data_IF_574006682156
#
_entry.id   IF_574006682156
#
_cell.length_a   1.000
_cell.length_b   1.000
_cell.length_c   1.000
_cell.angle_alpha   90.00
_cell.angle_beta   90.00
_cell.angle_gamma   90.00
#
_symmetry.space_group_name_H-M   'P 1'
#
loop_
_entity.id
_entity.type
_entity.pdbx_description
1 polymer ?
#
# COMPACT_ATOMS: atom_id res chain seq x y z
N UNK A 1 -46.74 -28.53 71.52
CA UNK A 1 -45.79 -28.41 70.37
C UNK A 1 -45.74 -27.91 69.35
N UNK A 2 -44.92 -26.58 69.63
CA UNK A 2 -44.64 -25.74 68.49
C UNK A 2 -43.23 -25.90 67.56
N UNK A 3 -44.10 -25.91 65.83
CA UNK A 3 -43.28 -25.95 64.88
C UNK A 3 -42.55 -24.49 64.96
N UNK A 4 -41.53 -24.80 64.75
CA UNK A 4 -40.47 -23.84 64.23
C UNK A 4 -40.02 -23.62 63.10
N UNK A 5 -40.06 -22.30 62.15
CA UNK A 5 -40.32 -21.87 60.82
C UNK A 5 -38.91 -21.44 60.61
N UNK A 6 -38.22 -22.41 59.62
CA UNK A 6 -36.84 -22.03 59.17
C UNK A 6 -36.70 -21.31 57.90
N UNK A 7 -36.24 -19.84 58.00
CA UNK A 7 -36.36 -19.18 57.27
C UNK A 7 -34.82 -18.90 56.27
N UNK A 8 -35.48 -18.94 54.95
CA UNK A 8 -34.19 -18.77 53.83
C UNK A 8 -33.93 -18.36 53.46
N UNK A 9 -32.49 -17.19 53.57
CA UNK A 9 -32.14 -15.91 52.86
C UNK A 9 -31.54 -16.71 51.67
N UNK A 10 -32.13 -15.39 50.23
CA UNK A 10 -31.50 -15.89 48.77
C UNK A 10 -29.84 -15.42 49.19
N UNK A 11 -29.05 -16.07 48.36
CA UNK A 11 -27.92 -15.66 48.37
C UNK A 11 -27.78 -14.15 46.89
N UNK A 12 -27.43 -13.27 46.95
CA UNK A 12 -27.06 -12.50 45.91
C UNK A 12 -25.90 -12.62 45.55
N UNK A 13 -25.38 -12.66 44.43
CA UNK A 13 -24.72 -12.90 42.91
C UNK A 13 -24.08 -11.62 43.05
N UNK A 14 -23.19 -10.89 42.98
CA UNK A 14 -22.36 -9.82 42.56
C UNK A 14 -22.37 -9.97 40.59
N UNK A 15 -22.71 -8.56 40.28
CA UNK A 15 -22.48 -8.76 38.94
C UNK A 15 -21.05 -8.54 38.60
N UNK A 16 -20.56 -9.19 37.46
CA UNK A 16 -19.62 -9.17 37.03
C UNK A 16 -19.44 -8.17 35.91
N UNK A 17 -18.60 -7.21 36.11
CA UNK A 17 -18.32 -5.64 35.37
C UNK A 17 -17.32 -6.31 34.21
N UNK A 18 -17.67 -6.81 32.79
CA UNK A 18 -17.44 -6.91 31.30
C UNK A 18 -16.80 -5.30 31.38
N UNK A 19 -15.71 -5.54 31.08
CA UNK A 19 -14.99 -4.30 30.45
C UNK A 19 -14.84 -4.22 28.76
N UNK A 20 -15.68 -3.94 28.12
CA UNK A 20 -15.42 -3.33 26.70
C UNK A 20 -14.40 -2.98 26.59
N UNK A 21 -13.60 -4.12 25.97
CA UNK A 21 -12.05 -3.32 24.63
C UNK A 21 -12.62 -2.50 24.03
N UNK A 22 -12.01 -1.15 23.91
CA UNK A 22 -12.73 -0.62 22.68
C UNK A 22 -12.46 -1.31 21.61
N UNK A 23 -13.25 -1.71 20.24
CA UNK A 23 -13.11 -2.29 19.17
C UNK A 23 -12.30 -0.95 18.39
N UNK A 24 -10.42 -1.42 18.12
CA UNK A 24 -9.95 -0.62 17.41
C UNK A 24 -10.69 -0.69 15.81
N UNK A 25 -10.20 0.46 15.17
CA UNK A 25 -11.49 0.64 13.94
C UNK A 25 -10.42 -0.48 13.10
N UNK A 26 -11.38 -1.26 12.24
CA UNK A 26 -10.67 -2.09 11.76
C UNK A 26 -9.62 -1.70 10.54
N UNK A 27 -8.52 -1.44 10.18
CA UNK A 27 -8.26 -1.14 8.69
C UNK A 27 -9.22 -1.60 7.46
N UNK A 28 -10.03 -1.15 6.70
CA UNK A 28 -10.94 -1.52 5.98
C UNK A 28 -10.08 -1.28 4.45
N UNK A 29 -10.32 -1.89 3.82
CA UNK A 29 -9.78 -2.14 1.98
C UNK A 29 -10.52 -1.13 1.87
N UNK A 30 -11.78 -0.78 1.97
CA UNK A 30 -12.75 0.57 1.23
C UNK A 30 -11.61 1.67 2.18
N UNK A 31 -11.61 2.02 3.44
CA UNK A 31 -11.12 3.17 3.66
C UNK A 31 -9.38 3.26 3.35
N UNK A 32 -8.65 2.62 3.37
CA UNK A 32 -7.22 2.48 2.54
C UNK A 32 -7.44 2.64 1.09
N UNK A 33 -8.35 2.42 0.20
CA UNK A 33 -8.11 2.81 -0.91
C UNK A 33 -9.18 4.31 -1.00
N UNK A 34 -10.08 4.73 0.44
CA UNK A 34 -10.42 6.19 -0.29
C UNK A 34 -9.32 6.95 0.07
N UNK A 35 -8.52 6.72 1.21
CA UNK A 35 -7.50 7.76 1.36
C UNK A 35 -6.37 7.46 0.00
N UNK A 36 -6.37 6.80 -0.67
CA UNK A 36 -5.27 6.03 -1.67
C UNK A 36 -6.22 7.37 -2.65
N UNK A 37 -7.37 7.74 -3.19
CA UNK A 37 -8.35 8.20 -3.97
C UNK A 37 -7.62 9.61 -3.93
N UNK A 38 -7.78 10.03 -2.41
CA UNK A 38 -7.59 11.86 -1.96
C UNK A 38 -6.65 12.11 -2.33
N UNK A 39 -5.49 10.93 -2.45
CA UNK A 39 -3.84 11.30 -2.60
C UNK A 39 -3.70 11.35 -4.07
N UNK A 40 -4.28 10.28 -4.95
CA UNK A 40 -4.36 10.56 -6.45
C UNK A 40 -4.85 12.26 -6.91
N UNK A 41 -6.13 12.34 -6.04
CA UNK A 41 -7.00 13.75 -6.44
C UNK A 41 -5.72 14.51 -5.68
N UNK A 42 -4.90 14.97 -4.92
CA UNK A 42 -3.58 15.89 -4.14
C UNK A 42 -2.63 15.87 -5.32
N UNK A 43 -2.40 14.57 -6.12
CA UNK A 43 -1.38 14.51 -6.93
C UNK A 43 -2.24 15.59 -8.42
N UNK A 44 -2.71 15.26 -8.60
CA UNK A 44 -3.75 15.87 -10.04
C UNK A 44 -3.53 17.26 -9.43
N UNK A 45 -3.96 17.99 -8.54
CA UNK A 45 -4.84 18.86 -8.40
C UNK A 45 -3.14 20.00 -8.01
N UNK A 46 -2.51 19.38 -7.30
CA UNK A 46 -1.21 19.74 -6.87
C UNK A 46 -1.31 20.58 -5.56
N UNK A 47 -1.88 20.28 -4.74
CA UNK A 47 -2.43 20.29 -3.26
C UNK A 47 -2.54 19.55 -2.26
N UNK A 48 -1.89 19.67 -1.65
CA UNK A 48 -2.20 18.54 -0.14
C UNK A 48 -2.84 18.61 0.84
N UNK A 49 -3.83 19.78 0.97
CA UNK A 49 -4.82 20.33 1.67
C UNK A 49 -6.28 19.38 2.01
N UNK A 50 -6.49 18.33 0.96
CA UNK A 50 -7.41 17.31 0.98
C UNK A 50 -6.81 15.85 1.81
N UNK A 51 -5.66 15.63 2.00
CA UNK A 51 -4.90 14.94 2.44
C UNK A 51 -5.21 14.92 4.11
N UNK A 52 -5.59 13.74 4.66
CA UNK A 52 -5.70 13.95 5.91
C UNK A 52 -4.42 13.56 6.66
N UNK A 53 -3.52 14.59 6.48
CA UNK A 53 -2.27 14.38 7.86
C UNK A 53 -2.08 14.04 8.73
N UNK A 54 -1.85 13.25 9.49
CA UNK A 54 -1.74 13.36 11.20
C UNK A 54 -0.29 14.60 11.47
N UNK A 55 -0.56 15.80 12.83
CA UNK A 55 0.21 16.37 13.10
C UNK A 55 1.72 16.11 12.79
N UNK A 56 1.92 14.63 13.02
CA UNK A 56 3.18 14.40 12.92
C UNK A 56 3.62 13.28 12.07
N UNK A 57 3.30 13.57 11.00
CA UNK A 57 3.27 12.76 9.66
C UNK A 57 4.96 12.82 9.02
N UNK A 58 5.11 11.75 8.37
CA UNK A 58 6.62 11.69 7.77
C UNK A 58 6.30 11.59 6.14
N UNK A 59 7.38 12.50 5.39
CA UNK A 59 7.34 12.18 4.45
C UNK A 59 8.89 11.79 3.78
N UNK A 60 8.76 10.64 2.48
CA UNK A 60 10.03 10.42 2.28
C UNK A 60 10.23 10.27 1.01
N UNK A 61 11.07 10.51 -0.15
CA UNK A 61 10.92 10.57 -1.55
C UNK A 61 12.67 10.23 -1.83
N UNK A 62 12.20 8.73 -2.88
CA UNK A 62 13.40 8.20 -3.15
C UNK A 62 14.16 8.14 -2.43
N UNK A 63 13.86 7.34 -1.04
CA UNK A 63 15.10 7.22 0.36
C UNK A 63 15.01 7.69 1.20
N UNK A 64 15.30 9.22 1.07
CA UNK A 64 15.40 10.38 1.69
C UNK A 64 13.94 10.92 2.39
N UNK A 65 14.68 11.67 3.54
CA UNK A 65 13.32 12.61 4.35
C UNK A 65 13.65 13.75 3.60
N UNK A 66 12.02 14.30 3.51
CA UNK A 66 12.07 15.43 2.54
C UNK A 66 10.53 16.11 3.06
N UNK A 67 9.73 16.88 2.54
CA UNK A 67 8.57 17.44 2.93
C UNK A 67 8.18 17.69 1.82
N UNK A 68 6.56 17.36 2.17
CA UNK A 68 5.24 17.94 0.89
C UNK A 68 5.43 19.02 -0.25
N UNK A 69 6.02 20.16 0.30
CA UNK A 69 6.29 21.17 0.03
C UNK A 69 7.51 21.65 -1.54
N UNK A 70 8.47 20.44 -0.71
CA UNK A 70 9.79 19.98 -1.95
C UNK A 70 9.19 18.69 -2.82
N UNK A 71 8.04 17.84 -2.05
CA UNK A 71 8.07 16.69 -3.22
C UNK A 71 7.43 16.48 -4.94
N UNK A 72 8.38 15.63 -5.54
CA UNK A 72 8.22 15.67 -6.84
C UNK A 72 6.47 15.58 -6.92
N UNK A 73 5.98 14.64 -6.29
CA UNK A 73 4.57 14.23 -6.66
C UNK A 73 3.54 15.55 -6.59
N UNK A 74 4.08 16.93 -5.66
CA UNK A 74 3.25 17.88 -5.58
C UNK A 74 3.86 19.32 -5.88
N UNK A 75 5.01 19.24 -7.15
CA UNK A 75 5.15 20.29 -7.27
C UNK A 75 4.63 20.92 -8.47
N UNK A 76 4.35 20.46 -8.97
CA UNK A 76 2.96 21.26 -9.87
C UNK A 76 1.58 20.43 -9.95
N UNK A 77 0.49 20.83 -10.86
CA UNK A 77 -0.38 19.92 -11.13
C UNK A 77 -0.30 19.19 -11.98
N UNK A 78 -0.16 17.53 -12.04
CA UNK A 78 0.01 16.39 -12.92
C UNK A 78 -1.34 16.17 -13.67
N UNK A 79 -1.30 15.85 -15.09
CA UNK A 79 -2.40 15.35 -15.59
C UNK A 79 -2.22 14.04 -15.06
N UNK A 80 -2.93 12.71 -14.81
CA UNK A 80 -3.21 11.66 -14.45
C UNK A 80 -3.81 10.83 -15.37
N UNK A 81 -2.84 9.60 -16.50
CA UNK A 81 -2.87 8.89 -17.31
C UNK A 81 -3.64 8.11 -17.23
N UNK A 82 -2.82 7.17 -15.70
CA UNK A 82 -3.06 6.13 -15.65
C UNK A 82 -2.78 6.26 -13.74
N UNK A 83 -3.65 5.67 -12.55
CA UNK A 83 -3.58 5.28 -11.61
C UNK A 83 -4.43 3.80 -11.40
N UNK A 84 -3.00 3.44 -10.28
CA UNK A 84 -3.60 1.79 -9.86
C UNK A 84 -3.03 1.70 -8.54
N UNK A 85 -4.48 1.47 -7.90
CA UNK A 85 -4.07 1.42 -6.03
C UNK A 85 -4.24 -0.17 -5.57
N UNK A 86 -3.77 -0.25 -4.32
CA UNK A 86 -3.97 -1.54 -3.52
C UNK A 86 -3.41 -1.35 -1.82
N UNK A 87 -4.61 -2.08 -1.52
CA UNK A 87 -4.61 -1.83 -0.24
C UNK A 87 -3.76 -2.94 0.59
N UNK A 88 -3.23 -3.05 1.87
CA UNK A 88 -2.69 -4.07 3.01
C UNK A 88 -3.46 -3.86 4.51
N UNK A 89 -4.57 -4.05 4.72
CA UNK A 89 -5.23 -4.59 5.93
C UNK A 89 -4.33 -4.62 6.89
N UNK A 90 -3.58 -5.23 6.86
CA UNK A 90 -2.58 -5.78 7.65
C UNK A 90 -1.58 -5.58 8.15
N UNK A 91 -1.14 -4.26 7.50
CA UNK A 91 -0.19 -3.16 7.52
C UNK A 91 -0.77 -2.02 7.69
N UNK A 92 -1.91 -1.85 7.23
CA UNK A 92 -2.37 -0.66 7.44
C UNK A 92 -2.21 0.31 6.40
N UNK A 93 -2.00 0.06 5.36
CA UNK A 93 -1.18 0.64 4.19
C UNK A 93 -1.75 0.75 2.80
N UNK A 94 -1.76 1.71 2.13
CA UNK A 94 -1.99 1.81 0.84
C UNK A 94 -0.73 1.51 -0.22
N UNK A 95 -1.25 1.21 -1.41
CA UNK A 95 0.28 1.51 -2.67
C UNK A 95 -0.87 1.74 -3.64
N UNK A 96 0.10 3.23 -4.63
CA UNK A 96 -0.48 3.70 -5.59
C UNK A 96 0.17 3.90 -6.31
N UNK A 97 0.61 3.70 -7.49
CA UNK A 97 1.24 3.93 -8.56
C UNK A 97 0.70 4.94 -9.55
N UNK A 98 0.84 6.10 -9.81
CA UNK A 98 0.81 7.06 -10.77
C UNK A 98 1.50 7.27 -11.74
N UNK A 99 1.09 6.94 -13.44
CA UNK A 99 1.95 7.71 -14.25
C UNK A 99 1.37 9.10 -15.04
N UNK A 100 1.88 10.15 -14.93
CA UNK A 100 1.50 11.30 -15.78
C UNK A 100 2.59 11.59 -17.14
N UNK A 101 2.12 10.87 -18.20
CA UNK A 101 2.67 10.75 -19.29
C UNK A 101 3.29 12.11 -20.17
N UNK A 102 2.08 12.98 -19.55
CA UNK A 102 2.41 14.55 -20.43
C UNK A 102 2.88 15.19 -20.26
N UNK A 103 3.06 16.65 -20.42
CA UNK A 103 3.22 17.87 -19.75
C UNK A 103 5.11 18.24 -19.85
N UNK A 104 5.55 19.33 -19.09
CA UNK A 104 6.69 19.73 -19.30
C UNK A 104 7.44 19.04 -18.59
N UNK A 105 7.28 18.33 -17.22
CA UNK A 105 8.34 17.30 -16.78
C UNK A 105 7.00 15.97 -16.29
N UNK A 106 7.36 14.92 -17.08
CA UNK A 106 6.25 13.68 -16.63
C UNK A 106 7.08 12.98 -15.26
N UNK A 107 6.28 12.29 -14.98
CA UNK A 107 6.16 11.78 -13.69
C UNK A 107 5.90 10.14 -13.48
N UNK A 108 6.54 9.19 -12.74
CA UNK A 108 5.78 7.45 -12.30
C UNK A 108 6.40 7.38 -11.27
N UNK A 109 5.16 7.33 -10.82
CA UNK A 109 5.29 7.71 -8.88
C UNK A 109 4.79 6.24 -8.40
N UNK A 110 5.26 6.03 -7.34
CA UNK A 110 5.46 4.58 -6.58
C UNK A 110 4.88 5.52 -5.09
N UNK A 111 4.01 5.16 -4.72
CA UNK A 111 3.88 6.25 -3.01
C UNK A 111 2.82 4.83 -2.52
N UNK A 112 3.91 4.85 -1.25
CA UNK A 112 3.19 3.89 -0.39
C UNK A 112 2.28 4.96 0.58
N UNK A 113 1.18 5.19 1.22
CA UNK A 113 0.36 5.31 2.62
C UNK A 113 0.08 4.51 3.45
N UNK A 114 0.81 5.09 4.57
CA UNK A 114 0.56 4.31 5.89
C UNK A 114 -0.23 5.24 7.53
N UNK A 115 -0.92 4.68 7.77
CA UNK A 115 -2.09 4.96 8.78
C UNK A 115 -1.35 4.52 10.38
N UNK A 116 -1.46 5.27 10.87
CA UNK A 116 -1.52 5.29 12.61
C UNK A 116 -1.51 3.74 13.29
N UNK A 117 -0.88 3.62 14.34
CA UNK A 117 -1.12 2.16 14.97
C UNK A 117 -2.48 2.00 15.67
N UNK A 118 -2.92 0.41 15.89
CA UNK A 118 -4.69 0.58 16.22
C UNK A 118 -5.66 1.26 14.77
N UNK A 119 -5.26 1.10 13.74
CA UNK A 119 -5.93 1.03 12.81
C UNK A 119 -6.95 2.39 12.59
N UNK A 120 -7.18 3.73 12.20
CA UNK A 120 -6.98 4.73 12.41
C UNK A 120 -6.66 4.97 10.89
N UNK A 121 -7.77 4.77 9.85
CA UNK A 121 -7.41 5.06 8.61
C UNK A 121 -8.10 6.62 8.67
N UNK A 122 -8.13 7.18 9.50
CA UNK A 122 -8.98 8.79 9.43
C UNK A 122 -7.80 9.56 9.29
N UNK A 123 -6.66 9.38 9.32
CA UNK A 123 -5.66 10.25 9.63
C UNK A 123 -3.82 8.82 9.06
N UNK A 124 -3.15 10.03 7.87
CA UNK A 124 -1.77 9.44 7.28
C UNK A 124 -0.81 10.00 8.22
N UNK A 125 -0.17 8.61 8.73
CA UNK A 125 1.49 8.78 9.27
C UNK A 125 2.30 9.07 8.74
N UNK A 126 2.16 8.16 7.65
CA UNK A 126 3.79 8.33 6.84
C UNK A 126 2.88 8.30 4.87
N UNK A 127 3.68 9.24 4.45
CA UNK A 127 3.72 8.98 2.83
C UNK A 127 5.29 8.79 2.30
N UNK A 128 5.71 7.39 1.56
CA UNK A 128 6.34 7.15 1.17
C UNK A 128 6.58 7.18 -0.64
N UNK A 129 7.19 7.84 -0.93
CA UNK A 129 7.24 7.85 -2.66
C UNK A 129 8.39 7.78 -3.31
N UNK A 130 8.53 6.46 -4.47
CA UNK A 130 9.22 6.26 -5.26
C UNK A 130 9.17 7.79 -6.84
N UNK A 131 10.26 8.74 -6.67
CA UNK A 131 9.63 9.51 -8.08
C UNK A 131 10.23 9.31 -9.22
N UNK A 132 10.13 8.49 -10.03
CA UNK A 132 10.81 8.85 -11.34
C UNK A 132 10.61 9.51 -12.45
N UNK A 133 11.54 10.29 -12.98
CA UNK A 133 11.39 11.72 -14.32
C UNK A 133 11.90 11.62 -14.47
N UNK A 134 12.24 13.00 -15.67
CA UNK A 134 13.61 13.23 -16.71
C UNK A 134 14.89 12.99 -15.96
N UNK A 135 15.90 12.54 -16.30
CA UNK A 135 17.15 12.23 -15.86
C UNK A 135 16.86 10.83 -15.04
N UNK A 136 15.89 9.74 -14.38
CA UNK A 136 15.69 9.02 -14.10
C UNK A 136 16.94 7.91 -15.13
N UNK A 137 17.41 7.04 -14.68
CA UNK A 137 18.11 5.43 -15.26
C UNK A 137 16.48 5.36 -16.15
N UNK A 138 17.39 4.95 -17.68
CA UNK A 138 16.00 4.09 -18.33
C UNK A 138 14.46 4.74 -18.47
N UNK A 139 14.09 6.47 -18.37
CA UNK A 139 13.07 6.93 -17.83
C UNK A 139 12.08 7.00 -19.05
N UNK A 140 11.13 7.02 -19.26
CA UNK A 140 10.07 7.04 -20.63
C UNK A 140 8.51 6.49 -20.05
N UNK A 141 8.35 7.88 -18.98
CA UNK A 141 6.53 7.50 -19.31
C UNK A 141 5.70 7.05 -20.04
N UNK A 142 5.44 7.47 -21.16
CA UNK A 142 4.80 7.19 -22.42
C UNK A 142 4.88 5.23 -22.72
N UNK A 143 6.26 5.37 -22.91
CA UNK A 143 6.48 3.53 -22.76
C UNK A 143 5.87 2.90 -21.65
N UNK A 144 5.91 3.01 -20.57
CA UNK A 144 5.50 2.78 -19.28
C UNK A 144 4.32 2.74 -19.00
N UNK A 145 3.70 3.73 -19.37
CA UNK A 145 2.30 3.65 -19.55
C UNK A 145 1.35 2.69 -20.78
N UNK A 146 2.28 2.76 -21.56
CA UNK A 146 1.79 1.61 -22.69
C UNK A 146 2.06 -0.14 -22.32
N UNK A 147 3.24 -0.32 -21.60
CA UNK A 147 2.81 -1.57 -20.77
C UNK A 147 1.80 -1.63 -19.69
N UNK A 148 1.68 -0.61 -19.00
CA UNK A 148 0.46 -0.84 -17.49
C UNK A 148 -0.83 -0.53 -18.33
N UNK A 149 -0.60 -0.53 -19.42
CA UNK A 149 -2.15 -0.32 -20.02
C UNK A 149 -2.91 -2.22 -20.39
N UNK A 150 -1.55 -2.39 -20.77
CA UNK A 150 -1.54 -4.02 -21.33
C UNK A 150 -1.99 -5.03 -20.45
N UNK A 151 -1.65 -4.61 -18.89
CA UNK A 151 -1.85 -5.37 -17.92
C UNK A 151 -2.87 -5.16 -17.40
N UNK A 152 -3.66 -6.56 -16.51
CA UNK A 152 -4.71 -6.54 -15.50
C UNK A 152 -4.53 -6.77 -14.26
N UNK A 153 -4.64 -5.77 -13.74
CA UNK A 153 -4.75 -5.81 -12.21
C UNK A 153 -6.09 -5.97 -11.50
N UNK A 154 -6.93 -6.90 -12.19
CA UNK A 154 -8.42 -7.37 -11.32
C UNK A 154 -8.07 -8.01 -9.89
N UNK A 155 -8.73 -8.17 -9.12
CA UNK A 155 -9.05 -8.99 -7.92
C UNK A 155 -8.62 -10.36 -8.05
N UNK A 156 -7.57 -10.88 -7.67
CA UNK A 156 -7.90 -12.39 -7.56
C UNK A 156 -8.20 -13.23 -6.77
N UNK A 157 -9.34 -14.04 -7.34
CA UNK A 157 -10.26 -15.04 -6.64
C UNK A 157 -9.83 -15.58 -5.57
N UNK A 158 -10.50 -15.18 -4.26
CA UNK A 158 -10.25 -15.82 -2.81
C UNK A 158 -9.50 -17.12 -3.06
N UNK A 159 -9.94 -17.90 -3.40
CA UNK A 159 -9.68 -19.18 -3.37
C UNK A 159 -8.11 -19.15 -4.36
N UNK A 160 -7.79 -18.42 -5.02
CA UNK A 160 -6.57 -18.35 -5.71
C UNK A 160 -5.44 -17.47 -5.51
N UNK A 161 -5.74 -16.85 -4.20
CA UNK A 161 -4.65 -15.18 -3.52
C UNK A 161 -3.81 -16.46 -2.85
N UNK A 162 -2.31 -16.36 -3.14
CA UNK A 162 -1.44 -16.78 -2.84
C UNK A 162 -1.19 -15.98 -1.02
N UNK A 163 -0.77 -16.47 0.05
CA UNK A 163 -0.47 -16.04 1.51
C UNK A 163 0.68 -15.23 1.50
N UNK A 164 -0.16 -14.39 2.64
CA UNK A 164 1.10 -12.98 2.79
C UNK A 164 2.67 -13.91 2.48
N UNK A 165 2.89 -14.67 3.60
CA UNK A 165 4.22 -14.94 3.76
C UNK A 165 4.95 -15.58 2.56
N UNK A 166 4.07 -16.29 1.37
CA UNK A 166 4.67 -16.67 0.01
C UNK A 166 4.79 -15.45 -1.05
N UNK A 167 4.03 -14.23 -0.40
CA UNK A 167 4.12 -13.04 -1.47
C UNK A 167 5.94 -12.72 -1.05
N UNK A 168 5.47 -12.34 0.52
CA UNK A 168 7.03 -11.66 0.79
C UNK A 168 8.35 -12.76 0.67
N UNK A 169 8.15 -13.79 0.71
CA UNK A 169 9.23 -14.85 0.67
C UNK A 169 9.39 -14.59 -0.66
N UNK A 170 8.73 -14.55 -1.68
CA UNK A 170 8.90 -14.12 -3.22
C UNK A 170 9.57 -12.98 -3.95
N UNK A 171 8.86 -11.59 -3.25
CA UNK A 171 9.71 -10.42 -3.14
C UNK A 171 10.78 -10.38 -2.85
N UNK A 172 10.95 -10.88 -1.27
CA UNK A 172 12.57 -10.95 -0.51
C UNK A 172 13.13 -11.36 -1.78
N UNK A 173 12.87 -12.51 -1.95
CA UNK A 173 14.38 -13.32 -2.95
C UNK A 173 14.51 -12.76 -4.55
N UNK A 174 13.33 -12.37 -4.92
CA UNK A 174 13.67 -11.23 -6.29
C UNK A 174 14.80 -10.31 -6.04
N UNK A 175 14.68 -9.37 -4.32
CA UNK A 175 15.82 -8.52 -3.88
C UNK A 175 17.04 -9.24 -3.96
N UNK A 176 16.91 -10.50 -3.20
CA UNK A 176 18.02 -11.14 -3.15
C UNK A 176 19.16 -11.63 -4.23
N UNK A 177 18.64 -11.77 -5.66
CA UNK A 177 19.49 -12.01 -6.50
C UNK A 177 20.48 -10.71 -6.74
N UNK A 178 20.65 -9.84 -5.90
CA UNK A 178 21.77 -8.76 -6.28
C UNK A 178 22.75 -9.20 -5.00
N UNK A 179 22.75 -9.97 -4.17
CA UNK A 179 23.81 -10.68 -2.93
C UNK A 179 23.95 -11.79 -3.26
N UNK A 180 23.25 -12.79 -3.77
CA UNK A 180 22.65 -14.13 -3.49
C UNK A 180 22.44 -14.70 -4.76
N UNK A 181 23.83 -15.58 -5.53
CA UNK A 181 23.45 -15.73 -6.72
C UNK A 181 22.36 -17.27 -7.06
N UNK A 182 22.23 -17.60 -5.94
CA UNK A 182 21.22 -19.18 -6.31
C UNK A 182 19.93 -18.58 -5.71
N UNK A 183 19.50 -17.15 -5.36
CA UNK A 183 18.05 -16.58 -4.63
C UNK A 183 17.22 -17.04 -6.21
N UNK A 184 17.62 -16.69 -7.42
CA UNK A 184 16.92 -16.75 -8.71
C UNK A 184 15.95 -18.34 -9.01
N UNK A 185 16.58 -19.42 -8.28
CA UNK A 185 15.85 -20.64 -9.17
C UNK A 185 15.12 -21.09 -7.59
N UNK A 186 14.77 -19.53 -6.36
CA UNK A 186 13.76 -20.23 -5.48
C UNK A 186 12.79 -19.36 -6.00
N UNK A 187 12.53 -18.50 -6.97
CA UNK A 187 11.84 -17.49 -7.79
C UNK A 187 10.80 -18.28 -8.29
N UNK A 188 9.35 -18.91 -8.36
CA UNK A 188 8.31 -19.05 -9.16
C UNK A 188 7.98 -18.40 -10.18
N UNK A 189 8.86 -18.20 -11.75
CA UNK A 189 8.85 -17.13 -12.82
C UNK A 189 7.91 -17.79 -13.28
N UNK A 190 7.14 -16.33 -13.83
CA UNK A 190 6.08 -17.01 -14.58
C UNK A 190 6.71 -17.20 -16.24
N UNK A 191 5.80 -18.17 -17.04
CA UNK A 191 6.14 -18.78 -18.03
C UNK A 191 6.21 -17.24 -18.81
N UNK A 192 5.41 -16.40 -19.00
CA UNK A 192 5.99 -14.76 -19.55
C UNK A 192 6.05 -13.62 -18.69
N UNK A 193 7.95 -14.26 -18.62
CA UNK A 193 8.43 -13.48 -17.48
C UNK A 193 8.96 -11.90 -18.39
N UNK A 194 8.32 -11.11 -18.10
CA UNK A 194 8.31 -9.83 -18.54
C UNK A 194 9.09 -8.91 -17.35
N UNK A 195 10.09 -8.69 -17.62
CA UNK A 195 11.30 -7.63 -16.72
C UNK A 195 10.83 -5.83 -17.06
N UNK A 196 10.59 -4.73 -16.91
CA UNK A 196 10.76 -3.54 -17.13
C UNK A 196 11.46 -2.83 -15.47
N UNK A 197 12.59 -2.13 -16.47
CA UNK A 197 13.12 -1.23 -15.73
C UNK A 197 13.24 0.05 -16.00
N UNK A 198 13.34 0.95 -15.14
CA UNK A 198 12.67 2.33 -15.55
C UNK A 198 11.81 2.43 -16.68
N UNK A 199 12.25 1.99 -17.89
CA UNK A 199 10.85 1.92 -19.04
C UNK A 199 11.77 1.07 -20.04
N UNK A 200 12.72 0.55 -19.92
CA UNK A 200 13.33 -0.50 -20.70
C UNK A 200 13.11 -2.20 -20.17
N UNK A 201 12.29 -2.75 -21.67
CA UNK A 201 11.87 -3.99 -21.64
C UNK A 201 12.47 -4.81 -22.07
N UNK A 202 12.32 -6.17 -20.70
CA UNK A 202 13.45 -7.36 -21.25
C UNK A 202 12.38 -8.63 -21.00
N UNK A 203 12.28 -9.38 -22.10
CA UNK A 203 11.44 -10.94 -21.74
C UNK A 203 12.96 -11.54 -22.09
N UNK A 204 13.86 -12.20 -20.78
CA UNK A 204 13.76 -13.53 -20.43
C UNK A 204 13.10 -14.22 -20.94
N UNK A 205 13.82 -14.91 -22.44
CA UNK A 205 12.98 -16.79 -22.58
C UNK A 205 13.55 -17.46 -21.21
N UNK A 206 12.57 -17.47 -20.67
CA UNK A 206 11.99 -18.73 -19.64
C UNK A 206 13.05 -19.86 -20.28
N UNK A 207 14.32 -20.35 -19.87
CA UNK A 207 14.69 -21.61 -20.76
C UNK A 207 13.57 -22.55 -19.90
N UNK A 208 13.11 -23.35 -20.41
CA UNK A 208 12.04 -24.40 -19.53
C UNK A 208 13.17 -25.36 -19.03
N UNK A 209 13.33 -25.00 -18.25
CA UNK A 209 14.06 -26.27 -17.61
C UNK A 209 13.13 -27.61 -16.73
#
# INVERSE_FOLDING_TARGET
MFPSASTTLPHLCPPSLSTATPALAACTREDLLAAASKFVTAVSSGTIASLPLSTNFTYRENNKASTLAKAAAFAQPLKIDLSRSTADTVACASYTLIVSSSGAKPYVLATQLRHGEGGDTSVITLVDTIAATTGSLFFNAPKTLGYLRNESWAEIPEAQRPSRELLKKVGDAYLDMWTDKTAADSIPWGTDCERVEGSQYTRPVALAR
#
